data_IF_417719904773
#
_entry.id   IF_417719904773
#
_cell.length_a   1.000
_cell.length_b   1.000
_cell.length_c   1.000
_cell.angle_alpha   90.00
_cell.angle_beta   90.00
_cell.angle_gamma   90.00
#
_symmetry.space_group_name_H-M   'P 1'
#
loop_
_entity.id
_entity.type
_entity.pdbx_description
1 polymer ?
#
# COMPACT_ATOMS: atom_id res chain seq x y z
N UNK A 1 -9.74 -1.58 -15.48
CA UNK A 1 -9.20 -0.64 -14.31
C UNK A 1 -8.23 -2.22 -14.04
N UNK A 2 -7.65 -1.91 -13.61
CA UNK A 2 -6.31 -3.32 -12.68
C UNK A 2 -5.67 -2.81 -11.36
N UNK A 3 -6.22 -3.28 -10.37
CA UNK A 3 -6.30 -2.92 -9.21
C UNK A 3 -4.77 -3.73 -8.61
N UNK A 4 -4.06 -3.11 -7.78
CA UNK A 4 -3.21 -3.69 -7.06
C UNK A 4 -3.25 -4.50 -6.44
N UNK A 5 -2.85 -6.05 -6.28
CA UNK A 5 -3.19 -6.89 -5.82
C UNK A 5 -2.13 -7.56 -4.14
N UNK A 6 -1.12 -6.70 -4.76
CA UNK A 6 0.13 -7.07 -3.66
C UNK A 6 1.07 -6.23 -2.77
N UNK A 7 1.08 -6.43 -1.38
CA UNK A 7 0.96 -5.47 -0.46
C UNK A 7 2.50 -4.69 -0.66
N UNK A 8 3.79 -4.66 -1.74
CA UNK A 8 4.94 -4.09 -2.04
C UNK A 8 5.07 -4.57 -2.61
N UNK A 9 5.84 -3.98 -3.67
CA UNK A 9 6.89 -4.44 -5.08
C UNK A 9 7.98 -5.42 -4.08
N UNK A 10 8.31 -6.37 -4.68
CA UNK A 10 9.05 -7.55 -4.31
C UNK A 10 8.94 -8.45 -5.39
N UNK A 11 9.53 -8.24 -6.71
CA UNK A 11 9.87 -9.14 -7.72
C UNK A 11 11.15 -9.84 -7.74
N UNK A 12 11.13 -10.70 -8.61
CA UNK A 12 12.47 -11.39 -8.89
C UNK A 12 13.90 -10.45 -9.28
N UNK A 13 13.81 -9.56 -9.67
CA UNK A 13 14.88 -8.65 -9.63
C UNK A 13 15.34 -7.77 -8.30
N UNK A 14 14.43 -7.64 -7.75
CA UNK A 14 14.74 -7.13 -5.89
C UNK A 14 15.47 -8.32 -5.31
N UNK A 15 14.43 -9.22 -5.21
CA UNK A 15 15.24 -10.82 -4.97
C UNK A 15 16.49 -11.34 -5.19
N UNK A 16 17.29 -11.08 -6.67
CA UNK A 16 17.93 -11.76 -7.12
C UNK A 16 18.80 -10.30 -6.71
N UNK A 17 18.95 -9.05 -6.90
CA UNK A 17 19.92 -8.17 -5.47
C UNK A 17 20.26 -8.07 -4.29
N UNK A 18 19.83 -9.09 -3.86
CA UNK A 18 19.80 -9.25 -2.37
C UNK A 18 20.59 -10.73 -2.43
N UNK A 19 21.02 -11.45 -3.43
CA UNK A 19 22.00 -12.61 -3.31
C UNK A 19 21.65 -13.62 -3.27
N UNK A 20 22.56 -14.63 -2.80
CA UNK A 20 22.05 -16.39 -2.77
C UNK A 20 20.95 -16.36 -1.76
N UNK A 21 20.91 -15.70 -0.60
CA UNK A 21 19.84 -15.90 0.47
C UNK A 21 18.70 -15.42 0.00
N UNK A 22 18.37 -14.66 -1.05
CA UNK A 22 17.42 -13.79 -1.39
C UNK A 22 16.37 -13.07 -0.08
N UNK A 23 15.30 -13.23 0.37
CA UNK A 23 14.30 -13.05 1.25
C UNK A 23 14.84 -13.56 2.54
N UNK A 24 15.44 -14.52 2.77
CA UNK A 24 15.59 -15.40 3.97
C UNK A 24 16.63 -15.05 4.66
N UNK A 25 17.27 -14.08 4.06
CA UNK A 25 18.53 -13.32 4.69
C UNK A 25 18.47 -12.20 5.57
N UNK A 26 19.46 -11.40 5.24
CA UNK A 26 19.19 -9.43 5.60
C UNK A 26 18.03 -9.37 5.60
N UNK A 27 17.06 -9.27 4.65
CA UNK A 27 15.94 -8.67 4.25
C UNK A 27 14.83 -8.84 5.26
N UNK A 28 14.14 -10.19 5.46
CA UNK A 28 13.39 -10.76 6.43
C UNK A 28 13.59 -10.15 8.06
N UNK A 29 15.07 -10.33 8.21
CA UNK A 29 15.31 -9.82 9.67
C UNK A 29 15.29 -8.38 9.91
N UNK A 30 15.68 -7.84 8.74
CA UNK A 30 15.16 -6.11 9.16
C UNK A 30 14.05 -5.82 8.88
N UNK A 31 13.35 -6.54 8.19
CA UNK A 31 11.36 -6.29 8.44
C UNK A 31 11.27 -6.46 9.50
N UNK A 32 11.56 -7.56 10.10
CA UNK A 32 11.06 -8.36 11.49
C UNK A 32 10.93 -7.18 12.60
N UNK A 33 12.55 -6.48 12.72
CA UNK A 33 12.92 -5.61 13.76
C UNK A 33 12.44 -4.13 13.37
N UNK A 34 12.54 -4.21 11.90
CA UNK A 34 11.59 -2.70 11.76
C UNK A 34 10.14 -2.51 12.14
N UNK A 35 9.24 -3.48 11.61
CA UNK A 35 7.88 -4.30 12.09
C UNK A 35 8.03 -3.54 13.54
N UNK A 36 8.69 -4.49 14.56
CA UNK A 36 8.99 -4.37 15.48
C UNK A 36 9.08 -2.91 16.51
N UNK A 37 9.66 -2.08 15.71
CA UNK A 37 9.95 -0.82 15.96
C UNK A 37 8.54 -0.07 16.38
N UNK A 38 8.08 0.00 14.66
CA UNK A 38 6.65 0.57 14.32
C UNK A 38 5.93 0.40 15.22
N UNK A 39 5.70 -1.28 15.51
CA UNK A 39 4.44 -1.61 16.52
C UNK A 39 4.40 -1.27 17.76
N UNK A 40 5.64 -0.70 18.23
CA UNK A 40 6.36 -0.71 19.38
C UNK A 40 5.78 1.39 19.76
N UNK A 41 5.83 1.82 18.41
CA UNK A 41 5.69 3.24 18.65
C UNK A 41 4.55 3.99 17.97
N UNK A 42 3.61 2.53 17.79
CA UNK A 42 2.92 2.71 16.85
C UNK A 42 1.59 3.92 17.02
N UNK A 43 1.57 4.56 18.67
CA UNK A 43 0.80 6.07 18.84
C UNK A 43 1.28 6.99 18.21
N UNK A 44 2.76 7.28 17.99
CA UNK A 44 3.37 8.90 17.78
C UNK A 44 3.03 8.28 16.35
N UNK A 45 2.68 7.19 15.16
CA UNK A 45 2.69 6.46 14.13
C UNK A 45 1.60 7.46 13.80
N UNK A 46 0.71 6.43 14.40
CA UNK A 46 -1.17 7.22 14.62
C UNK A 46 -1.29 9.14 14.48
N UNK A 47 -0.72 9.02 15.42
CA UNK A 47 -1.13 10.38 16.13
C UNK A 47 -0.65 11.84 14.72
N UNK A 48 1.01 11.28 13.90
CA UNK A 48 1.27 11.84 12.78
C UNK A 48 0.43 11.50 11.44
N UNK A 49 -0.47 10.99 11.27
CA UNK A 49 -1.33 10.85 10.32
C UNK A 49 -3.12 11.26 10.98
N UNK A 50 -3.09 11.42 11.91
CA UNK A 50 -4.42 11.72 12.28
C UNK A 50 -4.58 13.28 12.20
N UNK A 51 -3.24 13.92 12.29
CA UNK A 51 -2.99 15.65 12.10
C UNK A 51 -3.46 15.71 10.71
N UNK A 52 -2.31 14.65 9.58
CA UNK A 52 -2.53 14.95 8.30
C UNK A 52 -4.59 14.58 7.47
N UNK A 53 -5.09 14.06 8.62
CA UNK A 53 -6.55 13.45 8.52
C UNK A 53 -7.35 14.85 8.44
N UNK A 54 -7.11 15.59 9.39
CA UNK A 54 -7.80 16.75 9.97
C UNK A 54 -7.40 17.88 8.39
N UNK A 55 -6.45 18.20 8.36
CA UNK A 55 -6.16 19.14 7.09
C UNK A 55 -6.75 19.51 6.30
N UNK A 56 -7.30 20.68 6.19
CA UNK A 56 -8.81 20.76 5.22
C UNK A 56 -8.15 20.66 3.71
N UNK A 57 -6.55 20.84 3.62
CA UNK A 57 -6.21 21.24 2.20
C UNK A 57 -5.82 20.03 1.48
N UNK A 58 -6.06 18.70 2.33
CA UNK A 58 -5.82 17.35 2.10
C UNK A 58 -7.00 16.43 1.46
N UNK A 59 -6.61 16.21 0.14
CA UNK A 59 -8.01 15.45 -0.69
C UNK A 59 -7.47 13.98 -0.60
N UNK A 60 -7.79 13.50 0.51
CA UNK A 60 -7.69 12.12 0.38
C UNK A 60 -8.28 10.85 -0.26
N UNK A 61 -9.47 11.33 -1.19
CA UNK A 61 -10.19 10.31 -1.80
C UNK A 61 -9.47 10.71 -3.31
N UNK A 62 -9.05 9.97 -4.41
CA UNK A 62 -8.87 10.00 -5.54
C UNK A 62 -10.08 10.00 -6.12
N UNK A 63 -11.07 10.92 -6.83
CA UNK A 63 -11.99 11.11 -7.67
C UNK A 63 -11.93 9.67 -8.59
N UNK A 64 -12.95 8.78 -9.16
CA UNK A 64 -12.94 8.00 -9.91
C UNK A 64 -12.33 7.84 -11.21
N UNK A 65 -13.18 8.94 -11.93
CA UNK A 65 -12.74 10.08 -12.63
C UNK A 65 -10.81 10.23 -12.88
N UNK A 66 -10.36 11.02 -12.19
CA UNK A 66 -9.22 11.44 -11.68
C UNK A 66 -8.09 9.96 -11.85
N UNK A 67 -8.44 9.01 -10.99
CA UNK A 67 -7.78 7.71 -11.18
C UNK A 67 -8.27 7.09 -12.55
N UNK A 68 -9.07 7.18 -13.56
CA UNK A 68 -9.55 6.88 -14.87
C UNK A 68 -8.52 6.98 -15.35
N UNK A 69 -8.37 8.44 -15.33
CA UNK A 69 -7.18 9.18 -16.44
C UNK A 69 -5.83 9.00 -15.97
N UNK A 70 -5.30 8.81 -14.68
CA UNK A 70 -4.31 7.90 -14.56
C UNK A 70 -4.01 6.65 -14.99
N UNK A 71 -4.91 6.07 -15.37
CA UNK A 71 -4.78 4.56 -16.30
C UNK A 71 -4.90 5.06 -17.42
N UNK A 72 -5.33 5.87 -18.05
CA UNK A 72 -5.85 6.03 -19.28
C UNK A 72 -4.57 6.65 -20.11
N UNK A 73 -4.13 7.43 -19.05
CA UNK A 73 -2.57 8.77 -19.90
C UNK A 73 -1.54 7.23 -20.53
N UNK A 74 -1.82 6.17 -20.26
CA UNK A 74 -0.81 5.34 -21.07
C UNK A 74 -1.03 5.03 -22.83
N UNK A 75 -2.62 5.23 -22.84
CA UNK A 75 -2.90 4.98 -24.34
C UNK A 75 -3.24 6.01 -25.62
N UNK A 76 -3.91 7.18 -25.00
CA UNK A 76 -3.63 8.10 -25.54
C UNK A 76 -3.99 9.69 -25.26
N UNK A 77 -3.02 10.82 -26.17
CA UNK A 77 -3.42 12.30 -25.70
C UNK A 77 -4.26 12.73 -26.12
N UNK A 78 -5.27 13.76 -24.87
CA UNK A 78 -6.34 14.70 -25.60
C UNK A 78 -6.80 15.18 -23.89
N UNK A 79 -6.25 16.26 -24.07
CA UNK A 79 -6.78 17.19 -22.91
C UNK A 79 -8.53 17.46 -22.93
N UNK A 80 -9.17 17.03 -22.10
CA UNK A 80 -10.17 18.01 -22.03
C UNK A 80 -10.53 18.39 -20.45
N UNK A 81 -10.90 19.89 -20.26
CA UNK A 81 -10.88 21.07 -19.43
C UNK A 81 -11.69 20.17 -18.03
N UNK A 82 -11.56 20.55 -17.15
CA UNK A 82 -12.24 20.60 -15.79
C UNK A 82 -13.62 20.96 -15.76
N UNK A 83 -14.26 19.97 -14.79
CA UNK A 83 -15.03 20.66 -13.84
C UNK A 83 -15.16 19.48 -12.65
N UNK A 84 -14.77 20.53 -11.40
CA UNK A 84 -14.64 20.75 -10.04
C UNK A 84 -15.54 20.17 -9.47
N UNK A 85 -16.56 19.36 -9.51
CA UNK A 85 -17.77 19.34 -8.60
C UNK A 85 -17.52 18.84 -7.02
N UNK A 86 -18.01 19.65 -6.54
CA UNK A 86 -17.70 20.06 -5.05
C UNK A 86 -18.35 18.32 -4.22
N UNK A 87 -17.19 17.43 -4.09
CA UNK A 87 -17.12 16.26 -3.00
C UNK A 87 -16.48 16.56 -1.50
N UNK A 88 -16.12 17.62 -1.20
CA UNK A 88 -15.09 17.83 -0.11
C UNK A 88 -15.64 17.18 1.23
N UNK A 89 -17.25 16.89 1.48
CA UNK A 89 -17.70 16.03 2.51
C UNK A 89 -17.60 14.33 2.58
N UNK A 90 -16.77 14.13 1.29
CA UNK A 90 -16.83 12.64 0.91
C UNK A 90 -15.17 11.56 1.61
N UNK A 91 -14.10 12.84 1.41
CA UNK A 91 -12.94 12.25 1.63
C UNK A 91 -12.22 12.19 2.78
N UNK A 92 -13.13 12.70 3.74
CA UNK A 92 -13.12 12.84 5.00
C UNK A 92 -13.23 11.08 5.96
N UNK A 93 -14.12 10.43 4.70
CA UNK A 93 -14.85 9.13 5.39
C UNK A 93 -13.91 7.90 4.92
N UNK A 94 -13.19 8.20 3.56
CA UNK A 94 -12.06 7.44 3.22
C UNK A 94 -10.71 7.91 3.81
N UNK A 95 -10.67 8.65 4.37
CA UNK A 95 -9.31 8.81 5.01
C UNK A 95 -9.59 8.19 6.48
N UNK A 96 -10.52 8.12 7.09
CA UNK A 96 -10.94 7.58 8.46
C UNK A 96 -11.21 5.97 8.11
N UNK A 97 -11.30 5.47 7.22
CA UNK A 97 -11.14 4.00 6.62
C UNK A 97 -9.90 3.82 6.89
N UNK A 98 -9.07 4.40 6.21
CA UNK A 98 -7.42 4.25 5.47
C UNK A 98 -6.69 4.12 7.09
N UNK A 99 -6.73 5.51 7.99
CA UNK A 99 -6.32 5.23 9.01
C UNK A 99 -7.04 4.06 9.99
N UNK A 100 -7.95 3.28 10.33
CA UNK A 100 -8.18 2.31 10.79
C UNK A 100 -7.71 1.46 10.20
N UNK A 101 -7.56 1.11 9.22
CA UNK A 101 -6.50 -0.21 8.44
C UNK A 101 -5.44 -0.12 8.96
N UNK A 102 -4.30 0.91 8.99
CA UNK A 102 -3.36 1.47 9.65
C UNK A 102 -3.21 1.06 10.69
N UNK A 103 -4.34 1.59 11.69
CA UNK A 103 -3.96 1.47 12.82
C UNK A 103 -4.39 -0.97 12.71
N UNK A 104 -5.00 -1.09 12.51
CA UNK A 104 -4.91 -3.12 12.01
C UNK A 104 -3.91 -3.54 12.15
N UNK A 105 -3.01 -2.88 11.16
CA UNK A 105 -1.90 -3.27 10.46
C UNK A 105 -0.72 -3.41 11.68
N UNK A 106 -0.76 -1.82 12.44
CA UNK A 106 0.21 -1.87 13.52
C UNK A 106 0.33 -2.29 14.58
N UNK A 107 -1.70 -2.97 14.71
CA UNK A 107 -1.67 -4.26 15.77
C UNK A 107 -1.55 -5.31 15.21
N UNK A 108 -0.93 -5.39 14.38
CA UNK A 108 -0.79 -6.89 13.93
C UNK A 108 -2.10 -7.78 13.13
N UNK A 109 -3.16 -7.15 12.73
CA UNK A 109 -4.28 -7.63 11.73
C UNK A 109 -4.17 -7.64 10.54
N UNK A 110 -3.94 -8.38 9.45
CA UNK A 110 -3.85 -8.89 8.56
C UNK A 110 -5.44 -10.09 7.83
N UNK A 111 -5.86 -9.41 7.05
CA UNK A 111 -7.03 -10.49 6.68
C UNK A 111 -8.17 -10.82 7.61
N UNK A 112 -8.06 -9.92 8.83
CA UNK A 112 -8.89 -10.12 10.03
C UNK A 112 -7.98 -10.89 11.34
N UNK A 113 -7.58 -11.60 11.13
CA UNK A 113 -6.64 -12.45 11.71
C UNK A 113 -5.26 -11.90 12.31
N UNK A 114 -5.31 -11.63 13.87
CA UNK A 114 -3.93 -11.27 14.84
C UNK A 114 -2.57 -12.48 14.78
N UNK A 115 -1.80 -11.64 13.59
CA UNK A 115 -0.66 -12.18 13.43
C UNK A 115 0.83 -11.73 14.34
N UNK A 116 2.01 -12.54 14.99
CA UNK A 116 2.91 -12.24 15.43
C UNK A 116 4.20 -11.30 14.33
N UNK A 117 4.85 -10.75 14.44
CA UNK A 117 5.95 -9.89 13.78
C UNK A 117 6.40 -10.66 12.91
N UNK A 118 7.33 -12.20 13.15
CA UNK A 118 7.22 -13.15 12.68
C UNK A 118 6.16 -13.50 11.45
N UNK A 119 4.95 -13.78 11.70
CA UNK A 119 4.07 -14.05 11.13
C UNK A 119 3.52 -12.93 10.24
N UNK A 120 3.39 -11.97 10.52
CA UNK A 120 2.58 -11.13 9.20
C UNK A 120 4.18 -10.55 8.57
N UNK A 121 5.35 -10.61 8.90
CA UNK A 121 6.36 -10.42 7.87
C UNK A 121 6.14 -11.34 6.91
N UNK A 122 6.32 -13.03 7.74
CA UNK A 122 6.37 -13.84 6.56
C UNK A 122 5.11 -13.68 5.32
N UNK A 123 4.23 -13.42 5.97
CA UNK A 123 2.37 -13.52 5.13
C UNK A 123 2.75 -12.57 4.23
N UNK A 124 3.11 -11.20 4.53
CA UNK A 124 3.49 -9.79 3.38
C UNK A 124 4.76 -10.16 2.69
N UNK A 125 5.41 -11.09 2.44
CA UNK A 125 6.72 -11.22 1.90
C UNK A 125 6.10 -12.64 0.48
N UNK A 126 5.40 -13.46 1.30
CA UNK A 126 4.53 -14.46 0.47
C UNK A 126 3.48 -13.96 -0.22
N UNK A 127 2.67 -12.86 -0.10
CA UNK A 127 2.21 -12.24 -0.66
C UNK A 127 2.65 -11.18 -1.78
N UNK A 128 3.70 -10.73 -1.34
CA UNK A 128 4.35 -9.89 -2.12
C UNK A 128 4.65 -10.75 -3.20
N UNK A 129 5.36 -11.47 -3.49
CA UNK A 129 5.81 -12.99 -4.72
C UNK A 129 5.02 -13.67 -4.94
N UNK A 130 3.60 -14.09 -4.45
CA UNK A 130 2.76 -14.63 -5.17
C UNK A 130 2.37 -14.58 -6.86
N UNK A 131 2.96 -15.50 -7.55
CA UNK A 131 2.82 -15.46 -9.19
C UNK A 131 1.60 -15.52 -8.85
N UNK A 132 0.10 -15.70 -8.74
CA UNK A 132 -0.92 -15.64 -8.92
C UNK A 132 -1.77 -14.11 -8.86
N UNK A 133 -0.85 -13.86 -7.81
CA UNK A 133 -1.33 -11.62 -7.77
C UNK A 133 -0.75 -11.14 -8.52
N UNK A 134 0.66 -11.30 -8.97
CA UNK A 134 1.50 -11.37 -9.92
C UNK A 134 1.01 -10.92 -11.21
N UNK A 135 0.10 -12.11 -11.71
CA UNK A 135 -0.34 -12.29 -12.99
C UNK A 135 -1.33 -11.40 -13.18
N UNK A 136 -1.74 -10.86 -12.06
CA UNK A 136 -3.31 -10.08 -12.48
C UNK A 136 -2.59 -8.26 -12.49
N UNK A 137 -1.80 -8.52 -12.16
CA UNK A 137 -0.66 -6.87 -11.37
C UNK A 137 -0.79 -6.07 -13.12
N UNK A 138 -1.29 -4.70 -13.34
CA UNK A 138 -1.04 -4.31 -14.54
C UNK A 138 0.48 -4.47 -15.21
N UNK A 139 0.14 -4.65 -16.33
CA UNK A 139 1.72 -4.77 -17.35
C UNK A 139 2.74 -3.90 -16.93
N UNK A 140 2.56 -2.35 -16.91
CA UNK A 140 3.38 -1.27 -16.76
C UNK A 140 4.00 -1.62 -15.23
N UNK A 141 3.52 -2.22 -14.23
CA UNK A 141 3.85 -2.50 -13.29
C UNK A 141 5.65 -3.29 -12.97
N UNK A 142 5.23 -4.32 -14.22
CA UNK A 142 6.42 -5.01 -14.42
C UNK A 142 6.93 -6.07 -13.76
N UNK A 143 5.90 -7.49 -13.37
CA UNK A 143 5.49 -7.88 -12.23
C UNK A 143 6.71 -9.94 -12.58
N UNK A 144 7.72 -9.81 -13.55
CA UNK A 144 8.61 -10.43 -13.89
C UNK A 144 9.90 -10.02 -13.67
#
# INVERSE_FOLDING_TARGET
>A
KTPEQVPFRLTRDVIDGMGVTGVEGVFRKCCEETLSVMRTNKEALLTIIEVFIHDPLYKWALSPLKALQRQKETEDDMETSWEDSQDEYEGNKDAARALMRVKQKLDGYEDGEMRSVHGQVQQLIQDAIDPERLCHMFPGWGAW
#
